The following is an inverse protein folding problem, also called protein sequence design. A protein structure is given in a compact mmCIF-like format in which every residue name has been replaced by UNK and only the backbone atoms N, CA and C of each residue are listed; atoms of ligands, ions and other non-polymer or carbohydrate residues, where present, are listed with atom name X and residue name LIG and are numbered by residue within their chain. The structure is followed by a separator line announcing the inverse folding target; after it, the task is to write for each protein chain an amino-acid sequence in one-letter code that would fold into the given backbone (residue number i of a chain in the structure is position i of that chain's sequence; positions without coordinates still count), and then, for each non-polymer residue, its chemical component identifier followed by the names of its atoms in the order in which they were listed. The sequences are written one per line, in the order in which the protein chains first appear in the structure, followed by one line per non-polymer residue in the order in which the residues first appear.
data_IF_028577553950
#
_entry.id   IF_028577553950
#
_cell.length_a   1.000
_cell.length_b   1.000
_cell.length_c   1.000
_cell.angle_alpha   90.00
_cell.angle_beta   90.00
_cell.angle_gamma   90.00
#
_symmetry.space_group_name_H-M   'P 1'
#
loop_
_entity.id
_entity.type
_entity.pdbx_description
1 polymer ?
#
# COMPACT_ATOMS: atom_id res chain seq x y z
N UNK A 1 3.32 9.37 -35.09
CA UNK A 1 2.68 8.40 -34.01
C UNK A 1 2.13 9.50 -33.15
N UNK A 2 0.60 9.24 -33.26
CA UNK A 2 0.30 10.56 -32.07
C UNK A 2 -0.12 9.81 -31.07
N UNK A 3 0.41 11.03 -30.05
CA UNK A 3 0.58 10.05 -28.35
C UNK A 3 -0.42 9.94 -27.96
N UNK A 4 -0.22 8.38 -27.04
CA UNK A 4 -0.75 7.90 -26.58
C UNK A 4 -1.46 8.35 -24.97
N UNK A 5 -1.12 9.93 -25.27
CA UNK A 5 -1.37 10.78 -24.08
C UNK A 5 -2.79 11.37 -24.52
N UNK A 6 -3.61 11.60 -25.42
CA UNK A 6 -4.83 12.14 -25.57
C UNK A 6 -6.00 11.02 -25.63
N UNK A 7 -5.72 9.67 -25.37
CA UNK A 7 -6.85 8.81 -25.24
C UNK A 7 -7.08 8.67 -23.48
N UNK A 8 -6.08 8.89 -22.39
CA UNK A 8 -6.00 8.32 -21.01
C UNK A 8 -6.91 9.93 -20.79
N UNK A 9 -7.50 9.38 -19.54
CA UNK A 9 -8.34 10.66 -18.25
C UNK A 9 -9.28 10.96 -19.24
N UNK A 10 -9.61 11.61 -20.12
CA UNK A 10 -10.58 12.23 -20.75
C UNK A 10 -11.96 12.07 -21.34
N UNK A 11 -12.62 12.26 -21.12
CA UNK A 11 -14.25 11.22 -21.49
C UNK A 11 -14.17 12.41 -22.73
N UNK A 12 -14.68 11.46 -23.72
CA UNK A 12 -14.22 11.41 -25.69
C UNK A 12 -16.06 11.60 -25.63
N UNK A 13 -17.09 11.00 -25.28
CA UNK A 13 -18.40 11.36 -25.21
C UNK A 13 -19.04 12.46 -24.06
N UNK A 14 -19.37 13.65 -24.81
CA UNK A 14 -20.27 14.83 -24.05
C UNK A 14 -21.35 13.58 -23.33
N UNK A 15 -21.84 13.59 -21.94
CA UNK A 15 -22.66 13.46 -21.28
C UNK A 15 -23.79 14.14 -21.41
N UNK A 16 -24.65 13.21 -22.12
CA UNK A 16 -26.46 13.71 -22.59
C UNK A 16 -27.21 14.24 -21.34
N UNK A 17 -27.13 14.05 -20.33
CA UNK A 17 -27.52 14.48 -19.16
C UNK A 17 -28.19 12.56 -19.34
N UNK A 18 -28.36 12.15 -20.40
CA UNK A 18 -29.15 10.24 -19.93
C UNK A 18 -28.36 9.14 -19.65
N UNK A 19 -27.22 9.43 -20.44
CA UNK A 19 -26.01 8.20 -20.45
C UNK A 19 -24.78 8.61 -19.80
N UNK A 20 -24.11 7.13 -20.03
CA UNK A 20 -23.14 6.91 -18.95
C UNK A 20 -22.00 7.47 -19.39
N UNK A 21 -21.11 8.16 -18.46
CA UNK A 21 -19.90 8.96 -19.11
C UNK A 21 -18.66 8.35 -19.07
N UNK A 22 -18.62 7.48 -20.27
CA UNK A 22 -17.83 6.64 -21.00
C UNK A 22 -16.45 7.24 -20.98
N UNK A 23 -15.53 7.05 -20.34
CA UNK A 23 -13.57 7.67 -21.06
C UNK A 23 -13.22 6.18 -21.81
N UNK A 24 -12.31 6.61 -22.75
CA UNK A 24 -11.72 5.50 -23.31
C UNK A 24 -9.63 5.38 -23.06
N UNK A 25 -9.45 4.57 -22.29
CA UNK A 25 -7.79 4.39 -22.11
C UNK A 25 -7.13 3.67 -22.84
N UNK A 26 -6.52 4.12 -23.77
CA UNK A 26 -5.14 3.03 -24.28
C UNK A 26 -4.06 2.56 -23.53
N UNK A 27 -4.31 1.49 -23.28
CA UNK A 27 -3.50 0.28 -22.33
C UNK A 27 -1.76 0.18 -22.99
N UNK A 28 -1.66 0.60 -24.81
CA UNK A 28 -0.57 0.61 -25.15
C UNK A 28 -0.86 -1.43 -25.53
N UNK A 29 -1.75 -1.22 -25.78
CA UNK A 29 -1.94 -3.12 -26.75
C UNK A 29 -2.65 -2.64 -28.28
N UNK A 30 -1.71 -2.74 -29.12
CA UNK A 30 -2.41 -2.94 -30.88
C UNK A 30 -3.79 -3.28 -30.45
N UNK A 31 -4.82 -2.26 -31.21
CA UNK A 31 -6.06 -3.04 -31.39
C UNK A 31 -6.60 -3.20 -30.05
N UNK A 32 -6.63 -3.13 -28.89
CA UNK A 32 -7.25 -3.18 -27.79
C UNK A 32 -7.44 -1.66 -26.79
N UNK A 33 -8.38 -1.24 -26.66
CA UNK A 33 -9.04 -0.40 -25.67
C UNK A 33 -9.79 -0.79 -24.07
N UNK A 34 -9.55 0.02 -23.24
CA UNK A 34 -10.39 -0.02 -22.21
C UNK A 34 -11.30 0.27 -22.10
N UNK A 35 -12.95 0.80 -21.82
CA UNK A 35 -13.55 1.28 -21.96
C UNK A 35 -13.72 1.62 -20.69
N UNK A 36 -13.80 2.49 -19.66
CA UNK A 36 -13.96 2.98 -18.19
C UNK A 36 -15.14 3.90 -18.04
N UNK A 37 -15.99 3.15 -16.87
CA UNK A 37 -17.35 4.70 -16.47
C UNK A 37 -16.54 5.12 -14.98
N UNK A 38 -15.95 6.33 -14.81
CA UNK A 38 -15.22 6.83 -13.87
C UNK A 38 -15.72 6.66 -12.50
N UNK A 39 -17.07 6.81 -12.18
CA UNK A 39 -17.52 7.05 -10.89
C UNK A 39 -17.85 5.60 -10.34
N UNK A 40 -18.18 4.91 -10.94
CA UNK A 40 -18.31 3.68 -10.83
C UNK A 40 -17.59 2.46 -10.64
N UNK A 41 -16.33 3.00 -10.97
CA UNK A 41 -14.96 1.99 -11.81
C UNK A 41 -15.35 0.54 -12.73
N UNK A 42 -16.62 0.48 -13.46
CA UNK A 42 -16.97 -0.03 -14.43
C UNK A 42 -15.67 -0.33 -15.12
N UNK A 43 -15.64 -1.26 -16.39
CA UNK A 43 -14.81 -1.21 -16.96
C UNK A 43 -14.81 -2.47 -18.23
N UNK A 44 -14.50 -2.34 -19.45
CA UNK A 44 -14.84 -3.46 -20.44
C UNK A 44 -13.25 -3.23 -21.45
N UNK A 45 -12.37 -4.06 -21.69
CA UNK A 45 -11.94 -4.23 -22.89
C UNK A 45 -12.41 -4.57 -24.14
N UNK A 46 -11.96 -3.74 -24.89
CA UNK A 46 -12.78 -3.55 -26.47
C UNK A 46 -12.21 -3.45 -27.43
N UNK A 47 -12.11 -4.35 -28.84
CA UNK A 47 -11.39 -3.84 -30.00
C UNK A 47 -11.54 -2.49 -30.23
N UNK A 48 -10.25 -1.89 -30.57
CA UNK A 48 -10.42 -0.03 -30.83
C UNK A 48 -11.51 -0.13 -32.21
N UNK A 49 -11.54 -0.94 -32.90
CA UNK A 49 -12.57 -0.81 -34.41
C UNK A 49 -14.25 -1.46 -33.95
N UNK A 50 -14.57 -1.79 -33.00
CA UNK A 50 -15.75 -1.84 -32.38
C UNK A 50 -15.84 -0.86 -31.20
N UNK A 51 -15.24 0.02 -30.57
CA UNK A 51 -15.63 1.19 -30.04
C UNK A 51 -16.66 2.05 -30.03
N UNK A 52 -17.27 1.80 -31.66
CA UNK A 52 -18.05 3.27 -31.73
C UNK A 52 -19.35 2.26 -31.41
N UNK A 53 -19.57 0.85 -31.59
CA UNK A 53 -20.56 0.11 -31.22
C UNK A 53 -20.76 -0.17 -29.78
N UNK A 54 -19.65 -0.08 -29.09
CA UNK A 54 -19.66 -0.66 -27.79
C UNK A 54 -19.78 0.72 -26.64
N UNK A 55 -19.57 1.75 -27.57
CA UNK A 55 -20.32 3.10 -26.71
C UNK A 55 -21.77 3.43 -27.45
N UNK A 56 -22.57 2.89 -27.93
CA UNK A 56 -23.99 3.11 -28.51
C UNK A 56 -24.44 2.18 -28.43
N UNK A 57 -23.85 0.68 -27.86
CA UNK A 57 -25.31 -0.57 -28.15
C UNK A 57 -24.93 -1.17 -26.78
N UNK A 58 -24.82 -2.74 -27.06
CA UNK A 58 -25.02 -3.55 -25.76
C UNK A 58 -23.96 -3.12 -24.56
N UNK A 59 -23.05 -2.49 -24.68
CA UNK A 59 -21.91 -2.21 -23.32
C UNK A 59 -22.56 -1.24 -22.72
N UNK A 60 -22.99 -0.33 -22.99
CA UNK A 60 -23.94 0.85 -22.73
C UNK A 60 -24.98 -0.19 -21.98
N UNK A 61 -26.16 -0.88 -22.39
CA UNK A 61 -26.76 -1.67 -22.06
C UNK A 61 -26.55 -2.07 -20.53
N UNK A 62 -25.77 -3.30 -20.66
CA UNK A 62 -25.09 -3.57 -19.79
C UNK A 62 -24.49 -3.66 -18.38
N UNK A 63 -23.77 -2.14 -18.64
CA UNK A 63 -23.66 -0.88 -17.97
C UNK A 63 -25.29 -0.39 -16.96
N UNK A 64 -26.13 0.22 -17.66
CA UNK A 64 -27.29 0.35 -17.30
C UNK A 64 -27.81 -0.65 -16.14
N UNK A 65 -28.10 -1.53 -17.08
CA UNK A 65 -28.75 -3.14 -16.23
C UNK A 65 -27.92 -3.03 -14.66
N UNK A 66 -26.30 -2.81 -14.78
CA UNK A 66 -25.69 -3.58 -13.48
C UNK A 66 -24.89 -2.08 -12.62
N UNK A 67 -25.43 -0.81 -12.94
CA UNK A 67 -25.14 0.18 -12.41
C UNK A 67 -25.47 0.39 -10.84
N UNK A 68 -26.28 0.22 -10.29
CA UNK A 68 -26.74 0.34 -9.05
C UNK A 68 -26.01 -0.59 -8.52
N UNK A 69 -25.57 -2.20 -9.03
CA UNK A 69 -24.87 -2.52 -8.30
C UNK A 69 -23.40 -2.44 -7.99
N UNK A 70 -22.57 -1.45 -9.12
CA UNK A 70 -21.35 -1.13 -9.07
C UNK A 70 -21.33 0.07 -8.25
N UNK A 71 -22.09 0.81 -8.20
CA UNK A 71 -22.05 2.38 -7.35
C UNK A 71 -22.46 2.06 -5.54
N UNK A 72 -23.19 0.73 -5.61
CA UNK A 72 -23.65 0.37 -4.16
C UNK A 72 -21.84 -0.45 -3.63
N UNK A 73 -21.46 -1.05 -4.58
CA UNK A 73 -20.20 -1.50 -4.31
C UNK A 73 -18.96 -0.53 -3.88
N UNK A 74 -18.84 0.30 -5.03
CA UNK A 74 -18.18 1.74 -4.40
C UNK A 74 -18.27 2.28 -3.91
N UNK A 75 -19.55 2.78 -2.81
CA UNK A 75 -19.81 3.59 -1.93
C UNK A 75 -19.96 2.97 -0.45
N UNK A 76 -19.83 1.46 -0.42
CA UNK A 76 -19.17 0.66 0.35
C UNK A 76 -17.67 0.64 0.50
N UNK A 77 -16.77 0.22 -0.63
CA UNK A 77 -15.99 -0.09 -0.66
C UNK A 77 -14.97 1.79 0.21
N UNK A 78 -15.74 2.91 -0.07
CA UNK A 78 -15.40 4.36 0.04
C UNK A 78 -15.34 4.99 1.20
N UNK A 79 -16.83 4.30 1.44
CA UNK A 79 -17.41 4.72 2.91
C UNK A 79 -17.80 4.23 4.22
N UNK A 80 -17.85 2.94 3.96
CA UNK A 80 -19.04 2.03 4.43
C UNK A 80 -17.76 0.98 5.38
N UNK A 81 -16.38 1.58 5.21
CA UNK A 81 -15.44 0.18 5.85
C UNK A 81 -15.13 1.25 7.62
N UNK A 82 -14.45 0.00 8.22
CA UNK A 82 -14.28 0.88 9.08
C UNK A 82 -13.29 0.40 9.82
N UNK A 83 -11.76 0.40 10.53
CA UNK A 83 -10.93 0.60 10.79
C UNK A 83 -10.95 -0.89 11.52
N UNK A 84 -10.36 -2.04 10.63
CA UNK A 84 -9.66 -3.66 11.16
C UNK A 84 -8.35 -3.69 11.33
N UNK A 85 -7.27 -2.59 11.22
CA UNK A 85 -5.82 -2.70 11.32
C UNK A 85 -5.35 -1.78 12.05
N UNK A 86 -4.54 -1.62 13.09
CA UNK A 86 -3.38 -0.51 13.63
C UNK A 86 -1.87 -0.66 13.39
N UNK A 87 -0.97 0.52 12.50
CA UNK A 87 0.33 0.54 12.77
C UNK A 87 0.44 1.08 13.97
N UNK A 88 0.97 0.16 14.75
CA UNK A 88 1.53 0.43 15.95
C UNK A 88 2.83 0.80 16.66
N UNK A 89 3.37 1.98 17.06
CA UNK A 89 4.81 2.51 17.18
C UNK A 89 4.93 2.07 18.62
N UNK A 90 5.65 0.95 18.83
CA UNK A 90 6.27 0.89 20.34
C UNK A 90 7.28 1.67 20.92
N UNK A 91 8.00 2.10 19.70
CA UNK A 91 9.61 2.86 19.79
C UNK A 91 9.19 4.37 18.97
N UNK A 92 9.99 4.98 19.02
CA UNK A 92 10.21 5.94 18.16
C UNK A 92 11.43 6.16 18.23
N UNK A 93 12.43 5.10 18.62
CA UNK A 93 13.88 5.09 18.30
C UNK A 93 14.22 3.92 17.42
N UNK A 94 15.27 4.46 16.35
CA UNK A 94 15.90 2.70 15.37
C UNK A 94 17.34 3.38 15.95
N UNK A 95 17.63 2.31 15.59
CA UNK A 95 19.31 1.47 15.51
C UNK A 95 19.83 2.46 14.01
N UNK A 96 18.87 2.55 13.01
CA UNK A 96 19.29 3.12 11.50
C UNK A 96 19.20 4.33 11.54
N UNK A 97 20.06 5.53 10.38
CA UNK A 97 19.50 6.42 10.20
C UNK A 97 19.84 6.27 8.65
N UNK A 98 18.78 5.95 7.95
CA UNK A 98 18.34 5.82 6.38
C UNK A 98 18.28 7.26 5.97
N UNK A 99 18.99 7.41 4.94
CA UNK A 99 19.01 8.47 4.53
C UNK A 99 17.39 9.39 3.94
N UNK A 100 16.51 8.17 3.37
CA UNK A 100 15.08 8.62 2.86
C UNK A 100 14.12 8.47 4.19
N UNK A 101 14.69 8.15 5.26
CA UNK A 101 13.69 8.00 6.40
C UNK A 101 12.63 8.90 6.55
N UNK A 102 11.23 8.90 6.36
CA UNK A 102 10.07 10.03 6.62
C UNK A 102 9.79 10.25 7.90
N UNK A 103 10.35 9.41 9.07
CA UNK A 103 10.54 10.00 10.67
C UNK A 103 11.74 11.10 10.76
N UNK A 104 11.36 11.98 11.79
CA UNK A 104 12.37 13.19 12.25
C UNK A 104 13.71 12.29 12.70
N UNK A 105 14.61 12.68 12.11
CA UNK A 105 15.82 12.24 12.78
C UNK A 105 16.01 12.39 14.40
N UNK A 106 15.59 13.79 15.14
CA UNK A 106 15.67 13.74 16.18
C UNK A 106 14.86 12.57 17.23
N UNK A 107 13.33 12.26 16.31
CA UNK A 107 12.91 11.12 17.23
C UNK A 107 13.33 9.99 17.04
N UNK A 108 13.58 9.52 15.62
CA UNK A 108 14.63 8.31 15.88
C UNK A 108 15.60 8.10 16.76
N UNK A 109 16.44 8.91 16.63
CA UNK A 109 17.75 9.43 17.80
C UNK A 109 17.39 9.29 19.43
N UNK A 110 16.36 10.04 19.68
CA UNK A 110 16.00 10.19 21.10
C UNK A 110 14.77 10.58 22.00
N UNK A 111 13.85 9.80 20.79
CA UNK A 111 12.53 9.61 20.85
C UNK A 111 12.09 8.07 21.74
N UNK A 112 10.71 8.42 22.55
CA UNK A 112 10.56 7.59 23.71
C UNK A 112 10.50 6.31 22.90
N UNK A 113 10.38 5.09 23.79
CA UNK A 113 9.77 3.49 23.86
C UNK A 113 9.07 3.67 25.21
N UNK A 114 7.72 2.64 24.96
CA UNK A 114 7.20 2.08 25.28
C UNK A 114 7.45 1.02 26.55
N UNK A 115 7.05 1.07 27.72
CA UNK A 115 7.37 -0.33 28.86
C UNK A 115 6.21 -1.08 28.23
N UNK A 116 6.48 -2.55 28.57
CA UNK A 116 5.10 -3.74 28.16
C UNK A 116 4.22 -3.44 28.33
N UNK A 117 4.23 -2.57 30.04
CA UNK A 117 2.46 -2.16 30.53
C UNK A 117 2.02 -1.26 29.81
N UNK A 118 2.37 -0.33 29.54
CA UNK A 118 1.90 0.34 28.48
C UNK A 118 1.71 0.55 26.99
N UNK A 119 2.10 -0.74 26.46
CA UNK A 119 1.72 -1.60 25.29
C UNK A 119 0.59 -2.58 26.06
N UNK A 120 0.50 -2.92 26.70
CA UNK A 120 -0.66 -3.53 27.30
C UNK A 120 -1.37 -2.95 27.45
N UNK A 121 -1.55 -1.90 27.96
CA UNK A 121 -2.48 -1.02 28.04
C UNK A 121 -3.25 0.00 26.75
N UNK A 122 -2.28 0.24 26.04
CA UNK A 122 -2.94 0.54 24.82
C UNK A 122 -3.28 -0.78 24.17
N UNK A 123 -3.02 -2.01 23.70
CA UNK A 123 -3.38 -3.01 23.05
C UNK A 123 -5.14 -2.95 24.26
N UNK A 124 -5.30 -3.52 24.79
CA UNK A 124 -6.57 -3.13 26.32
C UNK A 124 -7.29 -2.44 25.33
N UNK A 125 -6.70 -1.01 25.05
CA UNK A 125 -7.96 0.08 24.85
C UNK A 125 -8.71 -0.64 23.63
N UNK A 126 -7.43 -0.81 22.32
CA UNK A 126 -7.58 -1.07 21.51
C UNK A 126 -8.18 -2.44 21.02
N UNK A 127 -8.46 -3.33 21.66
CA UNK A 127 -8.92 -4.71 21.98
C UNK A 127 -10.57 -4.06 22.28
N UNK A 128 -10.54 -3.17 23.56
CA UNK A 128 -12.40 -2.62 23.59
C UNK A 128 -12.73 -2.16 22.36
N UNK A 129 -12.03 -1.30 21.63
CA UNK A 129 -12.68 -0.75 20.23
C UNK A 129 -12.63 -1.69 19.35
N UNK A 130 -11.95 -2.80 19.00
CA UNK A 130 -12.43 -3.67 18.01
C UNK A 130 -13.28 -5.00 18.24
N UNK A 131 -14.07 -5.11 19.59
CA UNK A 131 -14.72 -5.98 19.94
C UNK A 131 -16.12 -5.36 19.50
N UNK A 132 -16.11 -4.26 19.30
CA UNK A 132 -17.60 -3.33 19.32
C UNK A 132 -17.61 -2.67 18.08
N UNK A 133 -16.80 -2.47 16.81
CA UNK A 133 -16.42 -2.70 15.44
C UNK A 133 -16.01 -3.43 14.38
N UNK A 134 -15.11 -4.39 14.72
CA UNK A 134 -15.22 -5.76 13.67
C UNK A 134 -16.30 -6.55 14.20
N UNK A 135 -16.07 -7.13 12.75
CA UNK A 135 -17.33 -8.39 12.75
C UNK A 135 -16.86 -9.28 14.05
N UNK A 136 -18.11 -10.94 14.58
CA UNK A 136 -17.48 -11.27 15.71
C UNK A 136 -16.98 -12.22 15.21
N UNK A 137 -15.76 -12.81 15.90
CA UNK A 137 -14.85 -14.00 15.15
C UNK A 137 -13.28 -13.56 14.58
N UNK A 138 -13.80 -12.22 14.14
CA UNK A 138 -12.55 -11.37 12.96
C UNK A 138 -11.67 -11.16 14.24
N UNK A 139 -10.37 -11.40 13.36
CA UNK A 139 -9.34 -10.29 14.46
C UNK A 139 -8.98 -9.14 14.21
N UNK A 140 -8.77 -7.80 14.27
CA UNK A 140 -8.38 -6.79 13.81
C UNK A 140 -6.53 -7.55 13.91
N UNK A 141 -5.84 -6.64 12.74
CA UNK A 141 -4.77 -7.01 12.64
C UNK A 141 -3.77 -5.33 13.13
N UNK A 142 -2.29 -6.16 13.87
CA UNK A 142 -1.83 -5.05 14.53
C UNK A 142 -0.31 -5.67 14.43
N UNK A 143 0.01 -4.05 13.50
CA UNK A 143 1.48 -4.54 12.85
C UNK A 143 2.11 -3.18 13.84
N UNK A 144 3.52 -3.73 14.52
CA UNK A 144 4.35 -3.66 15.09
C UNK A 144 5.66 -2.83 14.15
N UNK A 145 5.33 -1.66 13.87
CA UNK A 145 5.68 -0.45 12.86
C UNK A 145 6.63 0.80 13.30
N UNK A 146 7.14 1.75 12.24
CA UNK A 146 7.24 2.92 12.34
C UNK A 146 8.85 3.06 12.49
N UNK A 147 9.33 3.15 13.52
CA UNK A 147 10.91 3.37 14.01
C UNK A 147 11.69 1.81 13.37
N UNK A 148 12.12 1.29 14.50
CA UNK A 148 12.75 -0.19 14.91
C UNK A 148 11.80 -0.78 16.28
N UNK A 149 10.98 -1.69 15.68
CA UNK A 149 10.06 -2.26 16.81
C UNK A 149 11.37 -3.17 17.53
N UNK A 150 11.87 -3.67 17.14
CA UNK A 150 12.98 -4.60 17.83
C UNK A 150 13.80 -3.57 19.03
N UNK A 151 14.08 -2.47 18.47
CA UNK A 151 14.28 -1.95 19.90
C UNK A 151 13.66 -2.14 21.33
N UNK A 152 12.34 -1.96 21.57
CA UNK A 152 11.59 -2.52 22.28
C UNK A 152 11.34 -4.40 22.27
N UNK A 153 12.06 -4.73 21.78
CA UNK A 153 11.99 -6.71 21.32
C UNK A 153 10.70 -6.81 22.84
N UNK A 154 10.99 -6.68 24.00
CA UNK A 154 10.52 -7.42 25.25
C UNK A 154 9.48 -7.05 25.37
N UNK A 155 8.84 -5.63 25.02
CA UNK A 155 7.35 -5.07 25.28
C UNK A 155 6.55 -5.63 23.92
N UNK A 156 7.31 -6.04 22.64
CA UNK A 156 6.29 -6.53 21.88
C UNK A 156 6.57 -7.99 21.84
N UNK A 157 7.41 -8.95 22.35
CA UNK A 157 7.07 -10.04 22.41
C UNK A 157 6.38 -10.46 23.98
N UNK A 158 5.96 -9.87 24.88
CA UNK A 158 5.64 -10.01 25.63
C UNK A 158 4.16 -9.31 25.40
N UNK A 159 4.06 -8.25 24.46
CA UNK A 159 2.33 -8.07 24.21
C UNK A 159 1.79 -9.30 23.55
N UNK A 160 2.91 -9.78 22.32
CA UNK A 160 2.13 -10.98 21.29
C UNK A 160 1.75 -11.97 21.80
N UNK A 161 2.97 -12.72 23.20
CA UNK A 161 2.39 -13.70 23.79
C UNK A 161 1.01 -13.68 24.50
N UNK A 162 0.69 -12.34 25.22
CA UNK A 162 -0.39 -12.14 25.82
C UNK A 162 -1.49 -11.47 25.16
N UNK A 163 -1.93 -11.16 23.74
CA UNK A 163 -2.70 -10.73 22.70
C UNK A 163 -2.94 -11.60 21.79
N UNK A 164 -2.22 -12.57 21.23
CA UNK A 164 -2.37 -13.33 19.84
C UNK A 164 -4.02 -13.74 19.65
N UNK A 165 -4.27 -14.18 20.59
CA UNK A 165 -6.13 -14.74 20.74
C UNK A 165 -6.56 -13.75 20.14
N UNK A 166 -6.45 -12.32 20.35
CA UNK A 166 -7.40 -10.95 19.86
C UNK A 166 -7.03 -10.57 19.18
N UNK A 167 -5.91 -10.25 18.53
CA UNK A 167 -4.60 -9.72 16.86
C UNK A 167 -4.26 -10.73 16.71
N UNK A 168 -4.17 -10.14 15.03
CA UNK A 168 -4.02 -10.87 13.72
C UNK A 168 -2.34 -9.70 14.11
N UNK A 169 -0.82 -10.17 14.49
CA UNK A 169 0.52 -9.52 14.81
C UNK A 169 1.13 -9.74 13.62
N UNK A 170 1.75 -8.54 13.19
CA UNK A 170 2.62 -8.27 11.99
C UNK A 170 3.97 -7.01 12.58
N UNK A 171 5.27 -7.14 12.32
CA UNK A 171 6.36 -6.58 12.35
C UNK A 171 7.05 -6.34 11.39
N UNK A 172 7.16 -5.08 11.04
CA UNK A 172 7.77 -4.50 9.78
C UNK A 172 9.01 -3.99 10.38
N UNK A 173 10.40 -4.16 10.04
CA UNK A 173 11.59 -4.06 10.54
C UNK A 173 12.81 -4.22 9.78
N UNK A 174 13.89 -3.76 10.01
CA UNK A 174 15.20 -3.26 9.44
C UNK A 174 15.85 -4.65 9.58
N UNK A 175 15.19 -5.99 10.02
CA UNK A 175 15.82 -7.05 10.18
C UNK A 175 17.16 -6.98 11.15
N UNK A 176 17.88 -6.18 11.43
CA UNK A 176 19.02 -6.34 12.15
C UNK A 176 19.49 -6.57 13.99
N UNK A 177 18.08 -6.34 14.58
CA UNK A 177 18.25 -7.44 15.50
C UNK A 177 17.21 -8.44 15.89
N UNK A 178 16.87 -9.15 14.51
CA UNK A 178 16.47 -10.52 14.75
C UNK A 178 17.72 -11.48 14.66
N UNK A 179 17.71 -12.00 15.81
CA UNK A 179 18.62 -13.37 15.88
C UNK A 179 17.69 -14.29 16.00
N UNK A 180 18.55 -15.61 15.88
CA UNK A 180 17.59 -16.51 15.55
C UNK A 180 15.77 -17.30 16.64
N UNK A 181 16.45 -16.69 17.80
CA UNK A 181 15.63 -16.80 18.55
C UNK A 181 14.37 -15.95 18.76
N UNK A 182 14.47 -14.66 18.16
CA UNK A 182 13.49 -13.60 17.60
C UNK A 182 13.01 -14.21 16.26
N UNK A 183 13.54 -14.77 15.39
CA UNK A 183 13.03 -15.29 14.24
C UNK A 183 12.12 -16.66 14.60
N UNK A 184 12.31 -18.06 15.42
CA UNK A 184 12.05 -18.60 16.53
C UNK A 184 10.63 -17.99 17.31
N UNK A 185 10.90 -17.38 17.96
CA UNK A 185 9.51 -16.47 18.73
C UNK A 185 8.56 -16.27 17.72
N UNK A 186 8.77 -15.14 16.85
CA UNK A 186 7.68 -14.23 15.67
C UNK A 186 7.25 -15.81 15.17
N UNK A 187 8.05 -16.73 14.34
CA UNK A 187 7.31 -18.05 13.39
C UNK A 187 6.49 -18.82 13.73
N UNK A 188 6.70 -19.06 15.16
CA UNK A 188 6.46 -20.07 15.78
C UNK A 188 4.42 -20.12 16.25
N UNK A 189 4.82 -18.15 16.39
CA UNK A 189 3.28 -17.64 16.82
C UNK A 189 2.76 -17.17 15.49
N UNK A 190 2.85 -17.33 14.22
CA UNK A 190 2.03 -17.06 12.81
C UNK A 190 2.26 -15.51 13.20
N UNK A 191 3.01 -14.74 13.59
CA UNK A 191 3.56 -13.39 13.21
C UNK A 191 3.69 -13.17 11.71
N UNK A 192 3.09 -12.13 11.47
CA UNK A 192 3.54 -11.85 10.37
C UNK A 192 4.93 -10.61 9.74
N UNK A 193 6.03 -11.27 9.23
CA UNK A 193 6.91 -10.47 9.13
C UNK A 193 7.35 -9.69 7.79
N UNK A 194 7.67 -8.40 7.65
CA UNK A 194 8.54 -7.85 6.54
C UNK A 194 9.29 -7.25 6.84
N UNK A 195 10.29 -7.44 6.19
CA UNK A 195 11.67 -6.82 6.42
C UNK A 195 12.60 -5.76 5.49
N UNK A 196 13.38 -5.13 5.45
CA UNK A 196 13.22 -3.75 4.65
C UNK A 196 14.54 -4.08 3.65
N UNK A 197 14.92 -4.18 2.80
CA UNK A 197 16.25 -4.61 1.86
C UNK A 197 15.59 -4.12 0.74
N UNK A 198 17.16 -2.79 0.36
CA UNK A 198 16.35 -2.18 -1.04
C UNK A 198 17.42 -2.27 -2.40
N UNK A 199 18.22 -3.27 -1.88
CA UNK A 199 19.15 -3.70 -3.17
C UNK A 199 19.76 -5.07 -3.08
N UNK A 200 19.73 -5.83 -4.12
CA UNK A 200 20.71 -7.00 -4.18
C UNK A 200 22.47 -7.12 -3.93
N UNK A 201 22.58 -6.11 -4.13
CA UNK A 201 24.45 -5.95 -4.00
C UNK A 201 24.65 -5.23 -2.42
N UNK A 202 25.68 -5.03 -1.70
CA UNK A 202 25.72 -4.09 -0.44
C UNK A 202 26.20 -2.86 -1.03
N UNK A 203 26.77 -2.78 -1.84
CA UNK A 203 27.17 -0.84 -2.46
C UNK A 203 25.96 0.02 -2.37
N UNK A 204 24.64 -0.74 -2.80
CA UNK A 204 23.79 0.44 -2.99
C UNK A 204 22.76 0.36 -2.24
N UNK A 205 22.53 -0.82 -1.42
CA UNK A 205 21.69 -1.13 0.00
C UNK A 205 22.38 -0.64 1.16
N UNK A 206 23.39 -0.24 1.42
CA UNK A 206 24.30 0.17 2.47
C UNK A 206 24.31 1.79 2.22
N UNK A 207 24.70 2.13 0.66
CA UNK A 207 24.79 3.74 0.50
C UNK A 207 23.32 4.01 1.41
N UNK A 208 22.14 3.63 1.29
CA UNK A 208 21.00 4.50 1.95
C UNK A 208 20.31 4.15 3.09
N UNK A 209 20.82 2.55 3.27
CA UNK A 209 20.66 1.97 4.71
C UNK A 209 22.04 1.81 6.14
N UNK A 210 22.09 2.75 6.56
CA UNK A 210 23.27 2.82 7.92
C UNK A 210 22.49 2.82 9.08
N UNK A 211 23.07 2.13 9.78
CA UNK A 211 23.39 3.02 11.19
C UNK A 211 23.97 4.18 11.64
N UNK A 212 23.96 4.70 13.16
CA UNK A 212 24.35 6.27 13.75
C UNK A 212 25.90 6.15 13.28
N UNK A 213 26.53 5.09 12.93
CA UNK A 213 27.60 5.18 12.83
C UNK A 213 28.54 4.90 11.38
N UNK A 214 27.18 5.14 10.22
CA UNK A 214 27.58 4.98 8.90
C UNK A 214 27.74 3.76 7.91
N UNK A 215 27.86 2.56 8.85
CA UNK A 215 27.51 1.46 8.54
C UNK A 215 26.35 0.47 8.11
N UNK A 216 26.31 0.13 7.17
CA UNK A 216 25.05 -0.95 6.72
C UNK A 216 25.04 -2.15 7.06
N UNK A 217 24.39 -2.78 6.71
CA UNK A 217 23.67 -4.32 7.32
C UNK A 217 23.42 -5.33 6.31
N UNK A 218 23.62 -5.22 5.02
CA UNK A 218 23.35 -6.04 3.75
C UNK A 218 23.36 -7.61 4.70
N UNK A 219 24.38 -8.04 4.60
CA UNK A 219 24.44 -9.23 4.48
C UNK A 219 23.92 -9.94 5.68
N UNK A 220 24.01 -9.34 6.83
CA UNK A 220 22.70 -9.91 8.07
C UNK A 220 21.52 -9.55 7.00
N UNK A 221 20.85 -8.31 6.45
CA UNK A 221 19.80 -8.83 6.48
C UNK A 221 19.43 -9.61 5.30
N UNK A 222 20.10 -9.80 4.29
CA UNK A 222 20.28 -11.23 3.32
C UNK A 222 20.46 -12.46 4.17
N UNK A 223 20.91 -12.57 5.28
CA UNK A 223 20.83 -14.30 6.27
C UNK A 223 19.09 -14.35 6.54
N UNK A 224 18.96 -13.12 7.33
CA UNK A 224 17.42 -12.98 8.12
C UNK A 224 16.47 -13.31 6.53
N UNK A 225 16.89 -12.68 5.67
CA UNK A 225 15.92 -13.11 4.55
C UNK A 225 16.04 -14.48 4.08
N UNK A 226 17.17 -15.24 4.19
CA UNK A 226 17.23 -16.67 3.35
C UNK A 226 17.02 -17.61 4.24
N UNK A 227 16.57 -17.26 5.43
CA UNK A 227 16.49 -18.25 7.07
C UNK A 227 14.52 -17.99 7.23
N UNK A 228 14.11 -16.74 6.59
CA UNK A 228 12.95 -16.80 6.35
C UNK A 228 11.76 -16.97 5.12
N UNK A 229 12.58 -17.35 4.14
CA UNK A 229 12.08 -17.25 2.42
C UNK A 229 10.85 -17.82 2.78
N UNK A 230 10.79 -19.61 3.49
CA UNK A 230 10.02 -20.17 3.41
C UNK A 230 9.17 -20.28 4.53
N UNK A 231 8.96 -18.66 5.05
CA UNK A 231 7.62 -18.32 5.82
C UNK A 231 7.00 -17.94 5.25
N UNK A 232 5.21 -18.77 5.07
CA UNK A 232 4.39 -18.08 4.89
C UNK A 232 3.42 -16.59 4.68
N UNK A 233 4.29 -16.26 6.20
CA UNK A 233 3.80 -14.87 6.81
C UNK A 233 4.91 -13.99 6.72
N UNK A 234 5.78 -14.02 5.25
CA UNK A 234 7.44 -13.25 5.20
C UNK A 234 6.68 -12.67 3.91
N UNK A 235 7.89 -11.46 3.69
CA UNK A 235 7.40 -10.49 2.90
C UNK A 235 8.94 -9.73 3.17
N UNK A 236 8.90 -9.12 1.84
CA UNK A 236 10.36 -8.14 1.77
C UNK A 236 9.83 -6.71 1.54
N UNK A 237 10.29 -5.67 1.91
CA UNK A 237 9.73 -4.14 1.75
C UNK A 237 11.15 -3.47 0.84
N UNK A 238 11.16 -3.04 -0.50
CA UNK A 238 12.33 -2.17 -0.49
C UNK A 238 11.65 -1.19 -0.63
N UNK A 239 12.69 -0.12 -0.46
CA UNK A 239 11.70 1.70 -0.76
C UNK A 239 13.08 1.54 -1.88
N UNK A 240 12.04 2.30 -3.15
CA UNK A 240 12.90 2.58 -4.51
C UNK A 240 13.15 4.07 -4.32
N UNK A 241 14.07 4.23 -4.66
CA UNK A 241 15.08 5.44 -4.78
C UNK A 241 15.51 5.16 -6.64
N UNK A 242 15.97 7.01 -6.85
CA UNK A 242 16.94 7.04 -7.59
C UNK A 242 17.92 6.33 -7.94
N UNK A 243 18.39 5.75 -6.06
CA UNK A 243 20.22 4.68 -6.47
C UNK A 243 19.50 3.61 -6.88
N UNK A 244 18.38 2.90 -6.62
CA UNK A 244 18.02 1.52 -6.98
C UNK A 244 16.98 0.96 -8.03
N UNK A 245 16.26 2.26 -8.20
CA UNK A 245 15.19 2.53 -9.82
C UNK A 245 15.52 0.93 -10.72
N UNK A 246 17.10 1.33 -11.09
CA UNK A 246 17.45 0.60 -12.56
C UNK A 246 17.68 -0.90 -12.05
N UNK A 247 17.76 -1.23 -10.76
CA UNK A 247 17.88 -2.52 -10.22
C UNK A 247 17.26 -2.88 -10.50
N UNK A 248 15.23 -3.08 -10.28
CA UNK A 248 14.03 -3.52 -9.96
C UNK A 248 13.99 -5.38 -10.77
N UNK A 249 14.46 -5.27 -12.04
CA UNK A 249 14.31 -6.82 -12.64
C UNK A 249 15.68 -7.56 -11.98
N UNK A 250 16.30 -6.64 -11.75
CA UNK A 250 18.24 -7.93 -11.00
C UNK A 250 16.86 -8.23 -9.77
N UNK A 251 15.95 -7.19 -8.94
CA UNK A 251 15.88 -7.50 -7.48
C UNK A 251 14.65 -8.58 -7.57
N UNK A 252 13.78 -8.69 -8.34
CA UNK A 252 12.90 -9.65 -9.04
C UNK A 252 13.62 -11.55 -8.90
N UNK A 253 14.89 -11.41 -9.75
CA UNK A 253 15.47 -12.18 -9.90
C UNK A 253 15.88 -12.58 -8.55
N UNK A 254 17.04 -11.68 -7.56
CA UNK A 254 17.30 -12.05 -6.38
C UNK A 254 15.76 -12.64 -5.21
N UNK A 255 15.43 -12.13 -5.19
CA UNK A 255 14.20 -12.22 -4.36
C UNK A 255 13.78 -13.07 -4.50
N UNK A 256 13.77 -14.12 -6.01
CA UNK A 256 12.65 -14.86 -6.41
C UNK A 256 13.98 -16.32 -6.20
N UNK A 257 15.19 -16.11 -6.34
CA UNK A 257 16.41 -17.33 -6.43
C UNK A 257 16.55 -17.50 -4.66
N UNK A 258 16.03 -16.41 -3.88
CA UNK A 258 16.38 -17.01 -2.42
C UNK A 258 14.95 -17.23 -2.29
N UNK A 259 14.26 -17.72 -2.70
CA UNK A 259 12.92 -18.59 -1.88
C UNK A 259 11.54 -17.46 -1.67
N UNK A 260 11.56 -16.31 -1.89
CA UNK A 260 10.56 -15.15 -1.15
C UNK A 260 9.46 -15.27 -1.83
N UNK A 261 8.87 -15.25 -1.60
CA UNK A 261 6.93 -15.19 -2.29
C UNK A 261 6.53 -13.81 -2.38
N UNK A 262 6.30 -12.93 -1.82
CA UNK A 262 6.04 -11.63 -1.25
C UNK A 262 6.70 -10.60 -1.66
N UNK A 263 6.66 -9.52 -2.26
CA UNK A 263 7.60 -8.33 -2.38
C UNK A 263 7.00 -7.41 -2.25
N UNK A 264 7.07 -5.92 -1.97
CA UNK A 264 6.72 -4.89 -2.11
C UNK A 264 7.46 -3.59 -2.55
N UNK A 265 7.55 -3.22 -3.77
CA UNK A 265 8.00 -2.03 -4.24
C UNK A 265 7.64 -0.92 -3.86
N UNK A 266 7.93 0.05 -3.11
CA UNK A 266 7.70 1.41 -2.62
C UNK A 266 8.29 2.21 -3.12
N UNK A 267 7.30 3.08 -3.77
CA UNK A 267 8.74 4.60 -4.13
C UNK A 267 9.00 5.41 -2.85
N UNK A 268 9.82 6.11 -2.69
CA UNK A 268 10.14 6.70 -1.27
C UNK A 268 9.34 7.73 -1.51
N UNK A 269 9.18 7.57 -0.14
CA UNK A 269 8.12 9.32 0.59
C UNK A 269 8.88 10.50 0.55
N UNK A 270 8.45 11.36 -0.13
CA UNK A 270 8.62 12.51 -0.35
C UNK A 270 8.39 13.61 1.01
N UNK A 271 8.12 12.66 1.89
CA UNK A 271 7.79 13.65 3.54
C UNK A 271 8.75 14.76 3.76
N UNK A 272 9.95 14.33 3.70
CA UNK A 272 10.91 14.89 3.79
C UNK A 272 12.38 15.42 3.17
N UNK A 273 12.89 16.49 3.12
CA UNK A 273 14.13 16.75 2.32
C UNK A 273 15.17 15.03 1.65
N UNK A 274 15.83 13.96 2.49
CA UNK A 274 15.94 13.49 2.17
C UNK A 274 15.48 12.52 1.25
N UNK A 275 14.28 12.26 1.64
CA UNK A 275 12.95 11.43 0.54
C UNK A 275 12.98 12.07 -0.68
N UNK A 276 12.53 13.53 -0.65
CA UNK A 276 12.59 14.34 -1.60
C UNK A 276 13.53 14.06 -2.70
N UNK A 277 14.89 14.28 -2.16
CA UNK A 277 16.26 14.11 -3.21
C UNK A 277 17.15 13.23 -3.63
N UNK A 278 16.52 11.85 -2.85
CA UNK A 278 16.09 10.56 -3.51
C UNK A 278 14.93 9.83 -4.62
N UNK A 279 14.26 10.99 -4.60
CA UNK A 279 13.12 10.36 -5.79
C UNK A 279 13.41 10.63 -7.12
N UNK A 280 12.88 9.04 -7.51
CA UNK A 280 13.46 9.05 -9.13
C UNK A 280 12.42 9.49 -10.01
N UNK A 281 12.93 10.01 -11.08
CA UNK A 281 11.85 10.54 -12.50
C UNK A 281 10.56 9.53 -12.50
N UNK A 282 10.06 10.13 -12.45
CA UNK A 282 8.37 9.80 -12.55
C UNK A 282 7.96 8.03 -13.82
N UNK A 283 8.62 8.55 -14.68
CA UNK A 283 8.50 7.96 -16.18
C UNK A 283 9.47 6.71 -16.09
N UNK A 284 10.39 6.84 -15.58
CA UNK A 284 11.82 6.17 -15.28
C UNK A 284 11.09 4.90 -14.12
N UNK A 285 10.41 5.08 -13.20
CA UNK A 285 10.04 4.18 -12.14
C UNK A 285 8.67 4.28 -12.76
N UNK A 286 8.15 4.48 -13.90
CA UNK A 286 7.01 3.52 -14.47
C UNK A 286 7.70 2.31 -15.13
N UNK A 287 8.60 2.72 -15.68
CA UNK A 287 9.16 2.01 -16.83
C UNK A 287 10.11 0.73 -15.56
N UNK A 288 10.72 1.23 -15.11
CA UNK A 288 11.81 0.01 -14.42
C UNK A 288 10.72 -1.19 -13.69
N UNK A 289 9.55 -0.24 -13.27
CA UNK A 289 8.30 -1.12 -12.15
C UNK A 289 7.61 -2.16 -13.34
N UNK A 290 7.59 -1.56 -14.16
CA UNK A 290 6.49 -2.44 -15.14
C UNK A 290 7.94 -3.52 -15.90
N UNK A 291 9.46 -3.30 -16.33
CA UNK A 291 9.97 -4.28 -16.52
C UNK A 291 10.17 -5.67 -15.18
N UNK A 292 10.02 -4.76 -13.95
CA UNK A 292 10.26 -6.18 -12.82
C UNK A 292 8.82 -7.18 -12.89
N UNK A 293 7.82 -6.18 -13.02
CA UNK A 293 6.67 -7.27 -13.17
C UNK A 293 6.76 -8.10 -15.07
N UNK A 294 7.37 -7.99 -15.77
CA UNK A 294 7.61 -8.92 -16.81
C UNK A 294 8.30 -9.59 -16.20
N UNK A 295 9.62 -9.31 -15.56
CA UNK A 295 10.23 -10.74 -15.17
C UNK A 295 10.15 -11.19 -14.17
N UNK A 296 9.04 -10.66 -13.41
CA UNK A 296 8.27 -11.72 -12.51
C UNK A 296 7.80 -12.34 -13.16
N UNK A 297 6.98 -12.20 -13.90
CA UNK A 297 5.79 -13.42 -15.01
C UNK A 297 7.14 -14.16 -15.80
N UNK A 298 8.11 -13.84 -16.65
CA UNK A 298 8.72 -14.61 -16.96
C UNK A 298 9.52 -15.70 -16.28
N UNK A 299 9.76 -15.41 -14.76
CA UNK A 299 10.13 -16.53 -13.78
C UNK A 299 8.78 -17.44 -13.84
N UNK A 300 7.96 -16.93 -13.02
CA UNK A 300 6.58 -17.65 -12.78
C UNK A 300 6.47 -18.60 -14.42
N UNK A 301 6.49 -18.17 -15.56
CA UNK A 301 6.52 -19.21 -16.58
C UNK A 301 7.59 -19.89 -16.69
N UNK A 302 8.68 -19.75 -16.61
CA UNK A 302 9.88 -20.76 -16.20
C UNK A 302 9.44 -21.60 -15.15
N UNK A 303 9.73 -21.67 -14.04
CA UNK A 303 9.77 -21.94 -12.61
C UNK A 303 8.33 -22.25 -11.96
N UNK A 304 7.03 -21.88 -12.48
CA UNK A 304 5.95 -22.29 -11.69
C UNK A 304 5.83 -21.92 -10.41
N UNK A 305 6.56 -20.84 -10.16
CA UNK A 305 6.62 -20.40 -8.80
C UNK A 305 6.43 -18.35 -8.58
N UNK A 306 5.52 -18.31 -8.11
CA UNK A 306 5.48 -16.70 -8.20
C UNK A 306 6.28 -15.95 -6.96
N UNK A 307 6.71 -14.50 -7.41
CA UNK A 307 6.88 -13.71 -6.28
C UNK A 307 5.90 -12.32 -6.78
N UNK A 308 5.30 -12.38 -5.96
CA UNK A 308 3.75 -11.43 -6.11
C UNK A 308 4.70 -10.36 -5.61
N UNK A 309 4.37 -9.09 -6.23
CA UNK A 309 4.64 -7.83 -6.27
C UNK A 309 3.12 -6.97 -5.79
N UNK A 310 3.42 -7.35 -4.17
CA UNK A 310 2.51 -6.96 -3.37
C UNK A 310 0.95 -5.62 -3.44
N UNK A 311 1.92 -4.32 -3.94
CA UNK A 311 1.57 -2.99 -3.93
C UNK A 311 0.61 -3.31 -5.59
N UNK A 312 1.64 -4.17 -6.66
CA UNK A 312 0.91 -4.05 -8.15
C UNK A 312 -0.21 -5.12 -8.40
N UNK A 313 -0.19 -6.39 -6.98
CA UNK A 313 -1.23 -7.46 -6.91
C UNK A 313 -2.57 -7.08 -6.65
N UNK A 314 -2.14 -5.47 -5.46
CA UNK A 314 -3.32 -4.86 -5.05
C UNK A 314 -4.44 -4.13 -6.14
N UNK A 315 -3.73 -3.50 -6.99
CA UNK A 315 -3.99 -2.69 -7.87
C UNK A 315 -4.60 -3.55 -9.55
N UNK A 316 -4.14 -4.63 -9.33
CA UNK A 316 -4.79 -5.50 -10.17
C UNK A 316 -6.15 -5.88 -9.47
N UNK A 317 -5.88 -6.41 -8.08
CA UNK A 317 -7.14 -6.94 -7.28
C UNK A 317 -8.54 -5.51 -7.52
N UNK A 318 -7.74 -4.48 -7.37
CA UNK A 318 -8.98 -3.74 -7.30
C UNK A 318 -9.76 -3.17 -9.03
N UNK A 319 -8.88 -3.92 -10.17
CA UNK A 319 -9.70 -3.67 -11.45
C UNK A 319 -10.41 -5.15 -11.25
N UNK A 320 -9.94 -6.40 -10.75
CA UNK A 320 -10.47 -7.91 -11.31
C UNK A 320 -11.68 -8.02 -10.03
N UNK A 321 -11.36 -7.65 -8.72
CA UNK A 321 -12.42 -7.60 -7.73
C UNK A 321 -12.18 -7.06 -6.40
N UNK A 322 -13.43 -5.80 -6.81
CA UNK A 322 -12.59 -4.41 -5.54
C UNK A 322 -12.46 -4.47 -4.43
N UNK A 323 -13.55 -5.44 -4.02
CA UNK A 323 -13.29 -5.87 -2.49
C UNK A 323 -12.27 -6.53 -2.07
N UNK A 324 -11.13 -7.31 -3.17
CA UNK A 324 -10.34 -8.02 -2.91
C UNK A 324 -9.16 -7.52 -2.78
N UNK A 325 -9.01 -5.72 -2.50
CA UNK A 325 -8.14 -5.23 -2.10
C UNK A 325 -7.24 -5.46 -0.82
N UNK A 326 -6.26 -5.22 -0.73
CA UNK A 326 -5.98 -5.81 0.58
C UNK A 326 -5.15 -4.39 1.55
N UNK A 327 -4.76 -3.47 0.33
CA UNK A 327 -4.16 -2.30 0.98
C UNK A 327 -5.25 -1.51 0.44
N UNK A 328 -5.30 -0.34 1.17
CA UNK A 328 -6.64 1.06 0.85
C UNK A 328 -6.21 2.25 0.64
N UNK A 329 -4.78 1.92 0.21
CA UNK A 329 -4.19 3.10 -0.17
C UNK A 329 -4.02 4.24 -1.33
N UNK A 330 -4.84 2.88 -2.43
CA UNK A 330 -5.27 2.91 -4.01
C UNK A 330 -6.36 3.58 -4.41
N UNK A 331 -7.60 3.94 -3.02
CA UNK A 331 -8.83 4.00 -3.65
C UNK A 331 -9.19 5.47 -3.05
N UNK A 332 -10.04 6.37 -3.13
CA UNK A 332 -10.47 7.91 -2.82
C UNK A 332 -11.76 7.71 -1.93
N UNK A 333 -11.92 8.03 -0.37
CA UNK A 333 -10.95 8.48 0.22
C UNK A 333 -9.71 7.45 0.55
N UNK A 334 -8.86 7.73 1.09
CA UNK A 334 -7.58 7.43 1.38
C UNK A 334 -7.95 6.19 2.91
N UNK A 335 -7.29 5.25 2.70
CA UNK A 335 -7.81 4.15 3.58
C UNK A 335 -7.23 4.37 4.84
N UNK A 336 -6.60 5.69 5.29
CA UNK A 336 -5.71 6.11 6.76
C UNK A 336 -6.97 6.77 7.18
N UNK A 337 -7.14 6.67 8.89
CA UNK A 337 -8.73 6.81 9.52
C UNK A 337 -9.62 6.09 8.86
N UNK A 338 -9.77 5.44 8.25
CA UNK A 338 -10.90 4.53 7.52
C UNK A 338 -10.76 3.34 7.53
N UNK A 339 -9.95 3.33 7.48
CA UNK A 339 -9.86 1.27 7.31
C UNK A 339 -8.77 0.85 8.27
N UNK A 340 -7.60 1.75 8.53
CA UNK A 340 -6.64 1.90 9.67
C UNK A 340 -6.15 3.03 10.07
N UNK A 341 -5.38 2.76 11.08
CA UNK A 341 -4.61 4.18 11.72
C UNK A 341 -3.56 3.68 12.21
N UNK A 342 -2.98 4.82 13.37
CA UNK A 342 -1.56 4.81 13.67
C UNK A 342 -1.25 4.93 15.11
N UNK A 343 -0.77 4.57 16.06
CA UNK A 343 -0.51 4.94 16.99
C UNK A 343 1.41 5.27 17.96
N UNK A 344 1.67 6.38 18.27
CA UNK A 344 2.76 6.77 18.29
C UNK A 344 3.28 6.26 19.33
N UNK A 345 4.67 6.17 19.70
CA UNK A 345 4.83 6.08 21.18
C UNK A 345 4.52 6.32 22.37
N UNK A 346 3.81 7.60 22.06
CA UNK A 346 3.13 8.47 22.80
C UNK A 346 1.74 8.16 23.17
N UNK A 347 1.09 7.31 22.29
CA UNK A 347 -0.36 6.77 22.83
C UNK A 347 -1.18 7.87 21.74
N UNK A 348 -0.08 8.85 20.79
CA UNK A 348 -1.09 9.86 19.97
C UNK A 348 -1.73 8.58 18.63
N UNK A 349 -2.40 9.37 18.17
CA UNK A 349 -3.66 9.12 17.09
C UNK A 349 -3.07 9.67 16.53
N UNK A 350 -2.92 9.33 14.55
CA UNK A 350 -2.87 9.64 13.54
C UNK A 350 -3.53 8.73 12.51
N UNK A 351 -4.01 9.44 11.67
CA UNK A 351 -4.74 8.49 10.80
C UNK A 351 -3.96 7.52 9.91
N UNK A 352 -2.87 7.80 9.49
CA UNK A 352 -1.65 7.06 9.09
C UNK A 352 -0.45 6.96 9.97
N UNK A 353 0.65 6.22 9.84
CA UNK A 353 2.11 5.87 10.17
C UNK A 353 2.75 7.49 9.21
N UNK A 354 2.38 7.76 8.15
CA UNK A 354 3.08 8.73 6.98
C UNK A 354 2.71 10.68 8.16
N UNK A 355 1.12 10.19 8.77
CA UNK A 355 1.68 11.53 9.25
C UNK A 355 2.13 11.52 10.81
N UNK A 356 2.91 10.75 11.69
CA UNK A 356 3.68 10.69 12.60
C UNK A 356 4.99 11.83 11.54
N UNK A 357 5.08 12.78 13.15
CA UNK A 357 5.80 14.06 12.52
C UNK A 357 4.92 15.41 11.54
N UNK A 358 3.95 14.60 11.87
CA UNK A 358 3.26 16.25 11.40
C UNK A 358 1.92 16.61 12.61
N UNK A 359 2.29 17.49 13.62
CA UNK A 359 1.55 17.43 14.86
C UNK A 359 0.45 18.30 14.73
N UNK A 360 -0.22 19.05 13.47
CA UNK A 360 -1.53 18.91 13.22
C UNK A 360 -2.63 17.89 12.28
N UNK A 361 -1.61 16.91 12.71
CA UNK A 361 -2.85 15.32 11.78
C UNK A 361 -2.83 14.47 13.32
N UNK A 362 -2.33 15.21 14.73
CA UNK A 362 -2.73 14.60 15.92
C UNK A 362 -4.15 14.71 16.21
N UNK A 363 -5.16 13.48 16.18
CA UNK A 363 -5.96 13.85 16.20
C UNK A 363 -6.82 13.34 17.87
N UNK A 364 -5.84 12.64 18.56
CA UNK A 364 -5.84 12.49 20.05
C UNK A 364 -5.12 11.54 20.51
N UNK A 365 -5.32 10.77 21.78
CA UNK A 365 -4.16 10.33 22.58
C UNK A 365 -4.97 9.06 23.08
N UNK A 366 -4.88 7.89 22.56
CA UNK A 366 -4.99 6.56 23.24
C UNK A 366 -5.17 6.30 24.47
N UNK A 367 -4.73 6.91 25.27
CA UNK A 367 -4.44 6.83 26.96
C UNK A 367 -5.71 7.89 27.69
N UNK A 368 -6.16 8.24 26.95
CA UNK A 368 -7.00 9.82 27.32
C UNK A 368 -8.32 9.84 26.64
N UNK A 369 -8.42 9.48 25.43
CA UNK A 369 -9.41 9.72 24.62
C UNK A 369 -9.97 8.75 24.15
N UNK A 370 -11.27 8.44 23.91
CA UNK A 370 -12.15 7.35 23.14
C UNK A 370 -11.59 7.28 21.71
N UNK A 371 -11.60 5.82 21.13
CA UNK A 371 -10.56 5.92 20.09
C UNK A 371 -12.05 6.22 18.84
N UNK A 372 -13.19 6.16 19.14
CA UNK A 372 -14.07 6.68 18.20
C UNK A 372 -14.42 7.53 17.92
N UNK A 373 -14.32 9.14 19.71
CA UNK A 373 -14.08 10.33 19.50
C UNK A 373 -13.18 10.71 18.53
N UNK A 374 -11.55 10.01 18.52
CA UNK A 374 -10.50 10.56 17.76
C UNK A 374 -10.81 10.17 16.33
N UNK A 375 -11.24 9.14 15.86
CA UNK A 375 -11.28 8.91 14.43
C UNK A 375 -12.26 9.84 13.88
N UNK A 376 -13.28 10.67 14.71
CA UNK A 376 -14.23 11.79 14.06
C UNK A 376 -13.42 12.91 14.26
N UNK A 377 -12.16 13.12 14.74
CA UNK A 377 -11.59 14.51 15.19
C UNK A 377 -11.19 15.15 14.18
N UNK A 378 -11.59 16.33 13.56
CA UNK A 378 -10.43 17.10 12.53
C UNK A 378 -9.63 16.99 11.70
N UNK A 379 -8.23 16.55 12.66
CA UNK A 379 -7.36 15.91 11.68
C UNK A 379 -7.35 14.85 10.80
N UNK A 380 -8.35 13.69 11.46
CA UNK A 380 -8.95 12.31 11.01
C UNK A 380 -9.99 12.85 9.74
N UNK A 381 -10.83 14.14 10.26
CA UNK A 381 -11.67 13.95 9.31
C UNK A 381 -10.96 14.92 7.93
N UNK A 382 -9.97 15.15 7.86
CA UNK A 382 -8.96 16.46 6.84
C UNK A 382 -8.76 14.98 5.79
N UNK A 383 -8.44 14.19 6.27
CA UNK A 383 -7.89 12.86 5.44
C UNK A 383 -8.84 11.64 4.74
N UNK A 384 -9.99 11.98 6.08
CA UNK A 384 -11.52 11.01 5.16
C UNK A 384 -11.93 11.29 4.57
N UNK A 385 -12.37 13.05 4.81
CA UNK A 385 -13.52 13.65 3.37
C UNK A 385 -12.55 13.53 2.47
N UNK A 386 -11.19 13.58 1.92
CA UNK A 386 -10.19 13.92 0.80
C UNK A 386 -10.69 13.02 -0.80
N UNK A 387 -11.63 13.59 -1.06
CA UNK A 387 -11.66 12.85 -2.30
C UNK A 387 -11.42 12.97 -3.93
N UNK A 388 -11.21 12.17 -4.52
CA UNK A 388 -10.40 12.56 -5.82
C UNK A 388 -11.21 13.34 -6.86
N UNK A 389 -12.64 13.39 -6.49
CA UNK A 389 -13.45 14.33 -7.08
C UNK A 389 -13.05 16.21 -7.01
N UNK A 390 -12.70 15.95 -5.63
CA UNK A 390 -12.45 17.71 -5.56
C UNK A 390 -11.06 17.90 -5.83
N UNK A 391 -9.82 17.04 -6.27
CA UNK A 391 -8.55 17.07 -6.66
C UNK A 391 -8.89 17.34 -8.06
N UNK A 392 -8.40 18.54 -8.85
CA UNK A 392 -7.59 18.97 -9.55
C UNK A 392 -6.02 18.27 -10.26
N UNK A 393 -5.85 17.76 -11.28
CA UNK A 393 -6.62 17.16 -12.39
C UNK A 393 -7.40 15.89 -12.27
N UNK A 394 -7.27 15.04 -10.75
CA UNK A 394 -7.79 13.97 -10.74
C UNK A 394 -9.10 13.87 -10.83
N UNK A 395 -10.42 14.45 -10.77
CA UNK A 395 -11.69 14.64 -10.73
C UNK A 395 -11.86 14.22 -12.23
N UNK A 396 -11.42 14.53 -13.28
CA UNK A 396 -11.26 14.38 -14.84
C UNK A 396 -10.92 13.02 -14.95
N UNK A 397 -10.20 12.13 -14.31
CA UNK A 397 -8.53 11.02 -14.76
C UNK A 397 -9.97 10.03 -15.00
N UNK A 398 -9.86 9.31 -15.77
CA UNK A 398 -10.68 7.80 -16.49
C UNK A 398 -10.57 7.12 -14.88
N UNK A 399 -9.02 6.81 -14.43
CA UNK A 399 -8.57 5.53 -13.53
C UNK A 399 -8.71 6.00 -12.34
N UNK A 400 -9.48 7.26 -11.79
CA UNK A 400 -9.32 8.07 -10.80
C UNK A 400 -9.93 7.34 -9.75
N UNK A 401 -10.50 6.09 -9.45
CA UNK A 401 -11.17 5.02 -8.33
C UNK A 401 -10.44 3.34 -8.32
N UNK A 402 -9.30 3.74 -9.45
CA UNK A 402 -8.06 2.61 -9.10
C UNK A 402 -6.69 2.91 -8.95
N UNK A 403 -6.40 4.43 -9.03
CA UNK A 403 -5.64 5.34 -8.43
C UNK A 403 -5.54 6.04 -7.37
N UNK A 404 -6.78 6.60 -6.88
CA UNK A 404 -6.99 6.99 -5.53
C UNK A 404 -6.37 8.53 -5.39
N UNK A 405 -5.24 8.85 -6.24
CA UNK A 405 -4.65 10.08 -5.92
C UNK A 405 -3.79 9.95 -4.75
N UNK A 406 -3.10 8.60 -4.60
CA UNK A 406 -2.16 8.37 -3.00
C UNK A 406 -1.01 9.20 -3.08
N UNK A 407 -0.61 9.62 -2.01
CA UNK A 407 -0.28 9.61 -0.89
C UNK A 407 -0.95 11.16 -0.01
N UNK A 408 -1.52 10.94 0.60
CA UNK A 408 -2.05 12.25 1.21
C UNK A 408 -1.01 13.32 2.26
N UNK A 409 -0.46 12.41 3.05
CA UNK A 409 0.56 12.74 3.91
C UNK A 409 1.83 13.24 2.93
N UNK A 410 2.03 12.66 1.40
CA UNK A 410 3.14 13.03 0.36
C UNK A 410 2.90 14.15 0.36
N UNK A 411 1.46 13.93 -0.32
CA UNK A 411 1.18 15.41 -1.21
C UNK A 411 1.07 16.51 -0.44
N UNK A 412 0.55 16.79 1.20
CA UNK A 412 0.67 17.80 1.89
C UNK A 412 2.33 18.59 2.39
N UNK A 413 3.24 17.13 2.50
CA UNK A 413 4.49 17.39 2.34
C UNK A 413 5.06 18.51 1.48
N UNK A 414 4.97 18.29 0.19
CA UNK A 414 5.20 18.64 -1.09
C UNK A 414 4.75 20.11 -1.29
N UNK A 415 3.65 20.17 -1.03
CA UNK A 415 2.53 20.84 -1.81
C UNK A 415 1.84 21.72 -0.67
N UNK A 416 1.98 21.70 0.62
CA UNK A 416 0.83 22.20 1.32
C UNK A 416 -0.42 21.79 1.98
N UNK A 417 -1.02 21.05 1.09
CA UNK A 417 -2.34 20.91 1.05
C UNK A 417 -2.45 19.18 0.70
N UNK A 418 -3.80 19.11 1.59
CA UNK A 418 -4.04 17.70 1.11
C UNK A 418 -4.90 17.21 -0.89
N UNK A 419 -5.75 18.29 -1.16
CA UNK A 419 -6.09 18.78 -2.55
C UNK A 419 -4.92 18.91 -3.77
N UNK A 420 -3.78 18.06 -3.75
CA UNK A 420 -3.48 17.88 -4.91
C UNK A 420 -2.79 16.60 -5.27
N UNK A 421 -2.26 16.35 -6.93
CA UNK A 421 -1.72 15.32 -7.63
C UNK A 421 -0.77 14.77 -6.71
N UNK A 422 -0.74 13.51 -6.78
CA UNK A 422 0.29 12.90 -6.50
C UNK A 422 1.84 13.15 -7.22
N UNK A 423 3.09 13.16 -6.52
CA UNK A 423 4.03 13.26 -7.22
C UNK A 423 4.27 12.12 -8.49
N UNK A 424 4.01 11.23 -8.04
CA UNK A 424 4.28 10.07 -8.58
C UNK A 424 2.76 9.86 -9.70
N UNK A 425 2.18 10.41 -9.49
CA UNK A 425 1.04 10.37 -10.92
C UNK A 425 0.89 9.87 -12.22
N UNK A 426 2.50 9.76 -13.09
CA UNK A 426 2.73 9.04 -14.14
C UNK A 426 3.33 7.32 -13.70
N UNK A 427 3.71 7.15 -12.16
CA UNK A 427 3.83 5.75 -12.16
C UNK A 427 2.72 5.01 -11.38
N UNK A 428 1.51 5.59 -11.06
CA UNK A 428 0.26 5.20 -10.45
C UNK A 428 -0.93 4.92 -11.72
N UNK A 429 -0.66 5.81 -12.68
CA UNK A 429 -1.13 5.84 -13.99
C UNK A 429 -0.99 4.62 -15.28
N UNK A 430 0.75 3.87 -15.18
CA UNK A 430 1.23 3.04 -15.55
C UNK A 430 0.82 1.47 -15.36
N UNK A 431 0.66 1.47 -13.97
CA UNK A 431 0.73 0.77 -13.11
C UNK A 431 -0.79 0.17 -13.40
N UNK A 432 -2.15 1.03 -13.30
CA UNK A 432 -2.93 0.85 -13.47
C UNK A 432 -2.97 0.46 -14.86
N UNK A 433 -2.60 0.73 -16.13
CA UNK A 433 -2.94 0.28 -17.49
C UNK A 433 -1.88 -0.95 -17.79
N UNK A 434 -1.33 -1.18 -16.74
CA UNK A 434 -0.37 -2.83 -16.56
C UNK A 434 -1.53 -4.08 -16.17
N UNK A 435 -2.02 -3.21 -15.25
CA UNK A 435 -3.04 -4.42 -14.77
C UNK A 435 -4.32 -4.34 -15.79
N UNK A 436 -4.60 -3.73 -16.44
CA UNK A 436 -4.99 -3.99 -17.56
C UNK A 436 -4.62 -4.86 -18.76
N UNK A 437 -3.37 -4.52 -19.03
CA UNK A 437 -2.89 -4.91 -20.19
C UNK A 437 -2.44 -6.43 -19.54
N UNK A 438 -2.73 -6.72 -18.24
CA UNK A 438 -2.80 -8.21 -17.94
C UNK A 438 -4.17 -9.26 -17.89
N UNK A 439 -5.00 -8.34 -17.78
CA UNK A 439 -6.28 -8.83 -17.82
C UNK A 439 -6.81 -9.35 -19.19
N UNK A 440 -6.38 -8.50 -20.09
CA UNK A 440 -6.44 -8.35 -21.71
C UNK A 440 -5.92 -9.50 -22.22
N UNK A 441 -4.65 -10.28 -21.32
CA UNK A 441 -3.66 -11.08 -21.71
C UNK A 441 -4.27 -12.53 -21.20
N UNK A 442 -5.33 -12.77 -19.70
CA UNK A 442 -5.87 -13.73 -19.04
C UNK A 442 -4.30 -13.95 -18.25
N UNK A 443 -3.70 -13.09 -17.65
CA UNK A 443 -2.93 -13.26 -16.73
C UNK A 443 -2.64 -13.27 -15.26
N UNK A 444 -3.74 -13.08 -14.50
CA UNK A 444 -4.17 -12.61 -13.45
C UNK A 444 -3.34 -13.35 -12.43
N UNK A 445 -3.17 -15.01 -12.58
CA UNK A 445 -2.84 -15.51 -11.35
C UNK A 445 -1.57 -15.48 -11.77
N UNK A 446 -0.92 -15.41 -12.22
CA UNK A 446 0.76 -14.77 -12.24
C UNK A 446 1.19 -13.77 -11.00
N UNK A 447 0.31 -12.94 -10.92
CA UNK A 447 0.66 -11.67 -10.03
C UNK A 447 -0.11 -11.61 -9.04
N UNK A 448 -1.50 -12.45 -8.56
CA UNK A 448 -2.36 -12.26 -7.64
C UNK A 448 -1.85 -13.44 -6.50
N UNK A 449 -2.17 -13.58 -5.31
CA UNK A 449 -1.78 -14.63 -4.31
C UNK A 449 -2.61 -15.51 -4.53
N UNK A 450 -2.27 -17.01 -3.98
CA UNK A 450 -3.32 -17.82 -4.52
C UNK A 450 -4.38 -17.62 -3.23
N UNK A 451 -5.47 -18.12 -3.97
CA UNK A 451 -7.05 -18.13 -3.22
C UNK A 451 -7.76 -17.07 -3.51
N UNK A 452 -7.02 -15.84 -4.15
CA UNK A 452 -7.16 -14.43 -4.41
C UNK A 452 -9.02 -14.77 -4.56
N UNK A 453 -9.32 -15.50 -5.46
CA UNK A 453 -10.62 -15.30 -5.98
C UNK A 453 -11.57 -15.61 -5.00
N UNK A 454 -11.68 -16.32 -4.32
CA UNK A 454 -12.51 -17.05 -2.81
C UNK A 454 -12.29 -15.84 -1.27
N UNK A 455 -11.75 -14.77 -1.64
CA UNK A 455 -11.06 -13.89 -0.53
C UNK A 455 -11.96 -12.46 -0.94
N UNK A 456 -12.69 -12.71 -2.61
CA UNK A 456 -13.31 -11.13 -2.82
C UNK A 456 -14.55 -10.76 -2.65
N UNK A 457 -15.09 -11.56 -1.62
CA UNK A 457 -16.88 -11.83 -1.30
C UNK A 457 -16.49 -11.04 0.32
N UNK A 458 -15.60 -11.04 1.21
CA UNK A 458 -15.64 -11.40 2.79
C UNK A 458 -14.65 -10.46 3.43
N UNK A 459 -13.48 -10.07 2.88
CA UNK A 459 -12.21 -9.58 3.55
C UNK A 459 -11.71 -8.15 2.88
N UNK A 460 -12.07 -7.17 3.42
CA UNK A 460 -11.07 -6.17 3.52
C UNK A 460 -10.03 -6.09 4.36
N UNK A 461 -8.81 -6.82 3.99
CA UNK A 461 -7.81 -6.57 5.02
C UNK A 461 -6.78 -5.68 4.12
N UNK A 462 -6.46 -4.52 5.32
CA UNK A 462 -5.56 -4.17 5.42
C UNK A 462 -3.86 -4.64 6.04
N UNK A 463 -3.72 -5.29 4.62
CA UNK A 463 -2.35 -6.02 5.00
C UNK A 463 -0.68 -5.19 5.27
#
# INVERSE_FOLDING_TARGET
MKHAGELSGRPRYANTGEGPNFSVLDIGMPGRAVVVEPDSAFWAIVDVQALPEALSGRLVQSYLDEREGFRKEMERLRFGLKPSAVYFNPTERCNFNCTYCYLPEEMRRNGRTMTLDEVCLALERLAAYFERTVEPGAKPQLIFHGSEPMVAKDAVFGAIDRYRDRFLFGVQTNATLLDDEAMDFLTSRGVGIGISLDAHVASTADAVRKNWHGHGAFSQVVRVMERLASYPAFNVITTVTRENVALLPELVDFYHDAGVGVVMFNPVRCTRQGGLALKPDDEVLAEAFCAALDRSYALFEKTGRKLVVANFANVLAGVVGPTGRRLMCDISPCGGGRCFFAVSAHGDLFPCSEFIGFPEYRGGNLFQDEVEAVLESRPFRAVTSRVVEDIEPCRRCAIRHFCGAPCPAEVHAVGGKLEARSPYCRFYEEQVRYAFRVVAQGREEAYLWDGWASETEETYRCA
#
